data_IF_560277398827
#
_entry.id   IF_560277398827
#
_cell.length_a   1.000
_cell.length_b   1.000
_cell.length_c   1.000
_cell.angle_alpha   90.00
_cell.angle_beta   90.00
_cell.angle_gamma   90.00
#
_symmetry.space_group_name_H-M   'P 1'
#
loop_
_entity.id
_entity.type
_entity.pdbx_description
1 polymer ?
#
# COMPACT_ATOMS: atom_id res chain seq x y z
N UNK A 1 44.37 1.26 22.59
CA UNK A 1 45.23 2.11 21.58
C UNK A 1 45.35 2.16 20.17
N UNK A 2 45.11 2.93 19.04
CA UNK A 2 43.92 3.66 19.04
C UNK A 2 42.60 2.91 18.32
N UNK A 3 41.72 3.27 18.46
CA UNK A 3 40.56 4.83 18.31
C UNK A 3 40.65 5.68 17.26
N UNK A 4 39.46 5.73 16.64
CA UNK A 4 38.92 6.29 15.78
C UNK A 4 37.54 6.48 15.47
N UNK A 5 36.37 7.13 15.98
CA UNK A 5 35.84 8.43 15.33
C UNK A 5 35.00 8.01 14.36
N UNK A 6 33.93 8.71 14.65
CA UNK A 6 32.35 9.47 14.42
C UNK A 6 32.21 9.86 12.36
N UNK A 7 30.80 9.43 12.32
CA UNK A 7 30.16 10.29 11.08
C UNK A 7 29.14 10.12 11.35
N UNK A 8 28.52 11.71 11.99
CA UNK A 8 27.29 11.46 12.03
C UNK A 8 26.87 12.60 10.58
N UNK A 9 25.50 12.58 9.78
CA UNK A 9 25.02 12.85 9.09
C UNK A 9 23.37 13.17 9.20
N UNK A 10 22.96 14.16 9.60
CA UNK A 10 21.58 14.68 9.81
C UNK A 10 21.63 15.58 8.53
N UNK A 11 20.18 15.28 8.04
CA UNK A 11 19.41 15.43 7.21
C UNK A 11 17.80 15.88 7.29
N UNK A 12 17.58 17.45 8.05
CA UNK A 12 16.74 17.90 8.49
C UNK A 12 16.18 18.76 6.92
N UNK A 13 14.95 18.41 6.24
CA UNK A 13 13.99 19.13 4.99
C UNK A 13 12.69 19.12 5.58
N UNK A 14 13.03 20.87 5.77
CA UNK A 14 11.62 21.59 6.12
C UNK A 14 10.99 21.73 4.95
N UNK A 15 9.23 21.52 4.67
CA UNK A 15 8.74 22.34 3.74
C UNK A 15 7.32 23.02 3.98
N UNK A 16 7.28 23.72 4.26
CA UNK A 16 5.97 24.60 5.04
C UNK A 16 5.50 25.39 3.35
N UNK A 17 3.86 25.13 3.41
CA UNK A 17 2.86 26.12 2.28
C UNK A 17 1.38 25.82 2.75
N UNK A 18 1.05 26.27 3.34
CA UNK A 18 0.79 28.15 2.60
C UNK A 18 -0.49 28.60 2.11
N UNK A 19 -1.66 28.24 2.29
CA UNK A 19 -2.57 28.83 1.52
C UNK A 19 -3.65 29.26 2.01
N UNK A 20 -4.05 30.73 1.99
CA UNK A 20 -5.40 31.39 2.30
C UNK A 20 -5.97 31.58 1.78
N UNK A 21 -7.50 31.57 1.54
CA UNK A 21 -8.32 32.37 0.08
C UNK A 21 -9.43 32.57 0.85
N UNK A 22 -9.42 33.87 1.97
CA UNK A 22 -10.71 34.99 1.78
C UNK A 22 -11.55 35.13 0.31
N UNK A 23 -12.88 34.69 0.20
CA UNK A 23 -13.38 35.71 -0.35
C UNK A 23 -15.04 35.73 -0.43
N UNK A 24 -14.98 36.98 0.61
CA UNK A 24 -16.31 37.71 1.32
C UNK A 24 -17.42 38.27 -0.59
N UNK A 25 -18.42 37.32 -0.86
CA UNK A 25 -18.89 38.75 -1.32
C UNK A 25 -20.06 39.13 -0.54
N UNK A 26 -20.60 40.10 -0.62
CA UNK A 26 -21.96 41.31 -0.24
C UNK A 26 -22.57 41.47 -1.22
N UNK A 27 -24.05 40.33 -0.99
CA UNK A 27 -25.06 40.61 -2.10
C UNK A 27 -26.01 41.13 -1.46
N UNK A 28 -26.48 42.50 -1.15
CA UNK A 28 -28.02 42.70 -0.41
C UNK A 28 -28.78 42.31 -1.85
N UNK A 29 -30.12 41.56 -1.55
CA UNK A 29 -31.47 41.55 -2.70
C UNK A 29 -32.07 41.74 -1.54
N UNK A 30 -33.22 42.91 -1.72
CA UNK A 30 -34.42 42.42 -0.96
C UNK A 30 -35.86 41.89 -1.85
N UNK A 31 -36.50 41.27 -1.72
CA UNK A 31 -37.41 40.61 -2.25
C UNK A 31 -38.25 39.62 -2.03
N UNK A 32 -39.29 40.14 -1.22
CA UNK A 32 -40.50 39.05 -1.33
C UNK A 32 -40.62 37.87 -0.46
N UNK A 33 -41.45 37.81 0.25
CA UNK A 33 -42.13 36.73 1.81
C UNK A 33 -43.32 35.65 1.40
N UNK A 34 -43.77 36.08 0.18
CA UNK A 34 -45.01 35.40 -0.02
C UNK A 34 -44.95 34.34 -1.08
N UNK A 35 -44.21 33.19 -1.58
CA UNK A 35 -44.23 32.69 -2.74
C UNK A 35 -43.33 31.07 -1.97
N UNK A 36 -44.06 29.74 -2.44
CA UNK A 36 -43.35 28.50 -2.18
C UNK A 36 -43.30 28.04 -0.95
N UNK A 37 -44.46 27.89 -0.56
CA UNK A 37 -44.04 26.21 0.33
C UNK A 37 -44.20 25.10 -0.39
N UNK A 38 -43.51 24.36 -0.21
CA UNK A 38 -43.13 22.96 -0.51
C UNK A 38 -41.74 23.08 -0.95
N UNK A 39 -41.14 22.55 -0.34
CA UNK A 39 -39.47 21.70 -1.16
C UNK A 39 -38.27 22.05 -0.38
N UNK A 40 -38.34 21.34 1.15
CA UNK A 40 -36.99 21.14 1.44
C UNK A 40 -36.87 19.97 2.18
N UNK A 41 -37.40 19.05 1.92
CA UNK A 41 -36.42 17.55 2.38
C UNK A 41 -35.41 17.73 1.67
N UNK A 42 -34.31 17.83 1.59
CA UNK A 42 -33.51 16.80 2.48
C UNK A 42 -32.62 17.01 2.76
N UNK A 43 -31.72 17.79 3.94
CA UNK A 43 -30.24 17.86 4.52
C UNK A 43 -29.78 16.42 4.40
N UNK A 44 -29.23 16.06 3.09
CA UNK A 44 -28.22 14.97 3.08
C UNK A 44 -27.22 14.78 4.06
N UNK A 45 -27.41 14.58 5.31
CA UNK A 45 -26.37 14.41 6.05
C UNK A 45 -25.57 12.96 5.73
N UNK A 46 -24.15 13.24 4.72
CA UNK A 46 -23.71 11.79 4.43
C UNK A 46 -24.11 10.66 5.11
N UNK A 47 -25.06 9.76 4.95
CA UNK A 47 -25.58 9.03 6.01
C UNK A 47 -24.41 8.19 6.86
N UNK A 48 -24.59 7.98 8.49
CA UNK A 48 -23.58 7.89 9.12
C UNK A 48 -23.53 5.90 8.95
N UNK A 49 -23.86 5.19 7.78
CA UNK A 49 -24.34 4.27 7.16
C UNK A 49 -22.83 4.70 5.70
N UNK A 50 -22.76 5.22 5.35
CA UNK A 50 -21.88 5.55 3.83
C UNK A 50 -20.41 5.83 4.93
N UNK A 51 -20.76 6.61 5.64
CA UNK A 51 -19.10 6.72 6.50
C UNK A 51 -18.68 5.81 7.03
N UNK A 52 -19.61 4.75 7.68
CA UNK A 52 -18.96 3.62 8.12
C UNK A 52 -18.89 2.33 7.64
N UNK A 53 -19.39 2.80 6.33
CA UNK A 53 -18.67 2.14 5.14
C UNK A 53 -17.70 2.29 4.37
N UNK A 54 -17.54 3.90 4.48
CA UNK A 54 -15.92 4.50 3.87
C UNK A 54 -14.72 4.00 5.12
N UNK A 55 -15.14 3.97 5.90
CA UNK A 55 -14.81 3.92 7.28
C UNK A 55 -13.99 2.31 7.18
N UNK A 56 -15.05 1.34 7.11
CA UNK A 56 -14.65 0.00 6.79
C UNK A 56 -14.40 -0.12 5.48
N UNK A 57 -14.50 0.10 4.50
CA UNK A 57 -13.50 0.47 3.12
C UNK A 57 -12.00 0.92 3.46
N UNK A 58 -11.57 1.76 4.62
CA UNK A 58 -10.68 2.06 4.69
C UNK A 58 -9.98 1.36 5.48
N UNK A 59 -10.68 0.55 6.17
CA UNK A 59 -9.74 -0.31 7.41
C UNK A 59 -10.03 -2.22 6.82
N UNK A 60 -10.77 -2.36 5.91
CA UNK A 60 -10.91 -3.92 5.75
C UNK A 60 -10.77 -3.43 3.98
N UNK A 61 -10.03 -2.35 3.85
CA UNK A 61 -9.86 -2.21 2.01
C UNK A 61 -8.61 -3.64 1.82
N UNK A 62 -9.18 -4.69 0.71
CA UNK A 62 -8.50 -5.09 0.50
C UNK A 62 -7.19 -4.06 0.27
N UNK A 63 -5.94 -5.18 0.68
CA UNK A 63 -4.25 -4.06 0.68
C UNK A 63 -3.83 -4.55 -0.53
N UNK A 64 -4.71 -4.87 -1.28
CA UNK A 64 -4.39 -5.48 -2.76
C UNK A 64 -5.37 -4.51 -3.91
N UNK A 65 -6.26 -3.83 -3.27
CA UNK A 65 -7.30 -3.09 -4.03
C UNK A 65 -6.40 -2.72 -5.06
N UNK A 66 -5.45 -1.45 -5.10
CA UNK A 66 -5.06 -0.69 -6.45
C UNK A 66 -3.98 -1.36 -6.61
N UNK A 67 -4.16 -2.65 -6.52
CA UNK A 67 -2.87 -3.53 -7.52
C UNK A 67 -2.48 -3.15 -8.43
N UNK A 68 -1.05 -3.22 -8.85
CA UNK A 68 -0.56 -3.18 -9.95
C UNK A 68 0.44 -4.54 -10.52
N UNK A 69 0.81 -4.68 -11.61
CA UNK A 69 1.56 -5.84 -12.31
C UNK A 69 2.95 -5.18 -12.06
N UNK A 70 3.45 -6.32 -11.28
CA UNK A 70 4.68 -6.07 -10.77
C UNK A 70 5.50 -7.25 -10.89
N UNK A 71 7.25 -7.52 -10.63
CA UNK A 71 7.81 -8.92 -10.76
C UNK A 71 8.52 -8.79 -9.58
N UNK A 72 9.14 -9.87 -9.04
CA UNK A 72 9.70 -9.90 -8.08
C UNK A 72 10.86 -10.74 -8.05
N UNK A 73 11.86 -10.63 -7.67
CA UNK A 73 13.29 -11.29 -7.69
C UNK A 73 13.92 -12.03 -7.06
N UNK A 74 13.94 -13.07 -6.44
CA UNK A 74 14.38 -13.77 -5.16
C UNK A 74 15.70 -12.87 -5.29
N UNK A 75 16.08 -12.22 -4.06
CA UNK A 75 17.56 -12.08 -3.50
C UNK A 75 18.30 -13.00 -2.70
N UNK A 76 17.38 -13.68 -1.79
CA UNK A 76 17.70 -14.65 -0.97
C UNK A 76 16.65 -15.45 -0.55
N UNK A 77 16.85 -16.48 -0.10
CA UNK A 77 16.27 -17.82 0.21
C UNK A 77 16.73 -18.21 1.48
N UNK A 78 16.23 -19.41 2.97
CA UNK A 78 16.34 -20.18 3.71
C UNK A 78 16.61 -21.14 3.25
N UNK A 79 17.30 -22.21 3.61
CA UNK A 79 17.46 -23.63 3.35
C UNK A 79 16.25 -24.51 4.00
N UNK A 80 15.72 -25.70 3.06
CA UNK A 80 14.59 -26.42 3.11
C UNK A 80 15.40 -27.18 4.70
N UNK A 81 14.71 -27.31 5.79
CA UNK A 81 15.00 -27.97 7.14
C UNK A 81 14.40 -29.50 6.98
N UNK A 82 15.45 -30.84 7.46
CA UNK A 82 14.56 -31.86 7.96
C UNK A 82 14.33 -32.41 6.38
N UNK A 83 13.29 -33.08 6.13
CA UNK A 83 12.52 -34.18 5.66
C UNK A 83 10.94 -33.68 5.48
N UNK A 84 10.33 -33.00 5.95
CA UNK A 84 8.55 -32.69 5.80
C UNK A 84 8.67 -32.24 4.47
N UNK A 85 7.87 -32.70 3.84
CA UNK A 85 7.25 -32.27 2.27
C UNK A 85 6.75 -30.38 2.19
N UNK A 86 6.19 -30.32 3.06
CA UNK A 86 5.64 -28.79 2.89
C UNK A 86 6.67 -28.18 4.48
N UNK A 87 7.32 -26.89 4.22
CA UNK A 87 8.48 -26.30 5.08
C UNK A 87 8.17 -24.40 4.79
N UNK A 88 8.58 -24.10 6.38
CA UNK A 88 8.47 -22.58 6.29
C UNK A 88 9.94 -22.33 5.23
N UNK A 89 9.87 -21.57 4.42
CA UNK A 89 10.51 -20.61 3.42
C UNK A 89 10.70 -19.08 3.73
N UNK A 90 11.70 -18.59 4.48
CA UNK A 90 12.03 -16.95 4.30
C UNK A 90 12.51 -16.97 3.24
N UNK A 91 11.81 -15.77 2.66
CA UNK A 91 12.17 -15.42 0.80
C UNK A 91 12.51 -14.00 0.86
N UNK A 92 13.83 -13.45 0.95
CA UNK A 92 14.10 -11.63 0.72
C UNK A 92 13.66 -11.44 -0.95
N UNK A 93 12.92 -10.23 -1.21
CA UNK A 93 12.58 -9.89 -2.68
C UNK A 93 12.56 -9.14 -3.05
N UNK A 94 13.58 -8.24 -4.12
CA UNK A 94 13.83 -7.38 -4.70
C UNK A 94 12.50 -7.04 -5.35
N UNK A 95 11.04 -5.98 -5.20
CA UNK A 95 10.22 -5.69 -6.02
C UNK A 95 10.25 -4.42 -7.18
N UNK A 96 9.96 -4.89 -8.47
CA UNK A 96 9.65 -3.68 -9.04
C UNK A 96 8.31 -3.67 -9.75
N UNK A 97 7.69 -2.63 -9.68
CA UNK A 97 6.09 -2.35 -10.33
C UNK A 97 6.27 -0.60 -10.84
N UNK A 98 5.14 -1.41 -11.62
CA UNK A 98 5.18 0.71 -12.39
C UNK A 98 4.22 1.36 -11.29
N UNK A 99 5.02 2.85 -11.20
CA UNK A 99 4.41 3.71 -10.71
C UNK A 99 4.71 3.56 -8.97
N UNK A 100 5.80 2.37 -8.57
CA UNK A 100 6.02 1.93 -7.15
C UNK A 100 7.24 2.05 -6.96
N UNK A 101 8.40 2.62 -6.15
CA UNK A 101 9.61 2.64 -5.86
C UNK A 101 10.06 0.95 -6.03
N UNK A 102 11.26 1.16 -6.24
CA UNK A 102 11.79 -0.53 -6.55
C UNK A 102 12.72 -0.83 -4.72
N UNK A 103 12.20 -1.70 -4.25
CA UNK A 103 12.26 -1.98 -2.78
C UNK A 103 12.24 -3.64 -2.58
N UNK A 104 13.12 -3.84 -1.49
CA UNK A 104 13.32 -5.34 -0.99
C UNK A 104 12.66 -5.39 0.34
N UNK A 105 11.82 -6.90 0.93
CA UNK A 105 11.12 -7.23 1.79
C UNK A 105 11.30 -8.78 1.54
N UNK A 106 11.26 -8.89 3.19
CA UNK A 106 11.03 -10.37 3.73
C UNK A 106 9.85 -11.03 3.94
N UNK A 107 9.78 -12.15 3.11
CA UNK A 107 8.29 -12.83 3.27
C UNK A 107 8.67 -14.23 4.11
N UNK A 108 7.37 -14.70 4.74
CA UNK A 108 7.55 -16.02 4.96
C UNK A 108 6.26 -17.18 4.41
N UNK A 109 6.79 -18.29 3.51
CA UNK A 109 5.89 -18.51 2.60
C UNK A 109 5.78 -20.07 3.35
N UNK A 110 5.23 -20.81 3.14
CA UNK A 110 5.06 -22.09 2.97
C UNK A 110 5.18 -22.72 1.26
N UNK A 111 5.86 -23.85 1.10
CA UNK A 111 6.44 -24.19 0.35
C UNK A 111 6.88 -25.93 0.18
N UNK A 112 6.21 -26.65 -0.92
CA UNK A 112 6.99 -27.77 -1.01
C UNK A 112 8.41 -27.91 -1.60
N UNK A 113 8.95 -28.64 -0.76
CA UNK A 113 10.42 -28.67 -1.08
C UNK A 113 11.10 -28.93 -2.70
N UNK A 114 9.79 -29.40 -3.62
CA UNK A 114 10.13 -29.45 -4.59
C UNK A 114 9.94 -28.15 -5.52
N UNK A 115 9.17 -27.49 -4.89
CA UNK A 115 9.31 -26.10 -5.51
C UNK A 115 10.09 -24.88 -4.40
N UNK A 116 11.20 -25.02 -4.35
CA UNK A 116 11.50 -24.58 -3.51
C UNK A 116 12.21 -23.39 -4.28
N UNK A 117 12.66 -21.75 -3.97
CA UNK A 117 12.87 -20.81 -4.61
C UNK A 117 14.55 -20.99 -4.81
N UNK A 118 14.94 -20.05 -5.93
CA UNK A 118 16.24 -20.26 -6.44
C UNK A 118 16.45 -18.91 -6.07
N UNK A 119 17.92 -18.34 -5.50
CA UNK A 119 17.98 -16.71 -6.04
C UNK A 119 18.61 -16.48 -7.18
N UNK A 120 17.80 -15.74 -8.05
CA UNK A 120 17.60 -15.13 -9.20
C UNK A 120 15.98 -15.66 -9.94
N UNK A 121 15.89 -16.01 -9.36
CA UNK A 121 14.37 -16.42 -9.91
C UNK A 121 13.65 -15.32 -9.77
N UNK A 122 12.48 -15.20 -11.20
CA UNK A 122 12.01 -13.87 -11.42
C UNK A 122 10.32 -14.47 -11.27
N UNK A 123 8.98 -13.80 -10.59
CA UNK A 123 8.14 -14.30 -10.42
C UNK A 123 7.35 -12.87 -10.72
N UNK A 124 6.08 -12.98 -11.25
CA UNK A 124 5.23 -11.99 -11.00
C UNK A 124 4.77 -11.64 -10.21
N UNK A 125 4.32 -10.45 -9.62
CA UNK A 125 3.67 -10.46 -8.29
C UNK A 125 2.15 -9.17 -8.71
N UNK A 126 1.63 -9.38 -7.55
CA UNK A 126 0.61 -8.17 -7.64
C UNK A 126 1.17 -7.22 -6.61
N UNK A 127 1.11 -5.69 -6.94
CA UNK A 127 1.95 -5.26 -6.17
C UNK A 127 1.28 -3.68 -5.54
N UNK A 128 0.86 -3.33 -4.07
CA UNK A 128 -0.16 -2.34 -4.12
C UNK A 128 1.27 -1.49 -3.97
N UNK A 129 1.01 0.17 -4.88
CA UNK A 129 1.91 1.14 -4.85
C UNK A 129 1.03 1.92 -3.20
N UNK A 130 0.11 2.17 -3.14
CA UNK A 130 -0.20 2.90 -1.58
C UNK A 130 0.60 1.78 -0.59
N UNK A 131 1.00 0.44 -0.75
CA UNK A 131 1.02 -0.52 0.36
C UNK A 131 2.29 -1.02 0.10
N UNK A 132 3.56 -0.45 -0.01
CA UNK A 132 4.85 -1.28 -1.12
C UNK A 132 4.87 -2.64 0.18
N UNK A 133 4.25 -2.77 1.48
CA UNK A 133 4.10 -4.39 1.80
C UNK A 133 2.97 -5.23 1.42
N UNK A 134 2.57 -5.07 1.03
CA UNK A 134 1.13 -5.38 0.49
C UNK A 134 1.22 -6.18 -1.20
N UNK A 135 1.82 -7.21 -1.36
CA UNK A 135 1.86 -8.01 -2.48
C UNK A 135 1.57 -9.48 -2.27
N UNK A 136 1.12 -9.81 -3.78
CA UNK A 136 0.67 -11.36 -3.94
C UNK A 136 1.76 -11.65 -4.94
N UNK A 137 3.00 -12.95 -4.56
CA UNK A 137 3.36 -13.47 -5.24
C UNK A 137 2.61 -14.89 -6.27
N UNK A 138 2.67 -15.06 -7.70
CA UNK A 138 2.52 -16.08 -7.91
C UNK A 138 3.65 -16.98 -7.80
N UNK A 139 3.46 -17.85 -6.77
CA UNK A 139 4.95 -18.98 -6.87
C UNK A 139 4.25 -20.42 -7.88
N UNK A 140 2.94 -20.35 -8.06
CA UNK A 140 2.93 -21.48 -9.57
C UNK A 140 3.64 -21.94 -10.42
N UNK A 141 4.59 -20.92 -10.60
CA UNK A 141 5.67 -21.44 -11.74
C UNK A 141 6.56 -22.21 -11.37
N UNK A 142 6.95 -21.96 -9.81
CA UNK A 142 7.83 -23.18 -9.09
C UNK A 142 7.60 -24.38 -9.05
N UNK A 143 6.57 -24.58 -9.20
CA UNK A 143 5.25 -26.05 -8.93
C UNK A 143 5.90 -26.47 -10.32
N UNK A 144 5.99 -26.36 -11.35
CA UNK A 144 6.23 -26.63 -12.94
C UNK A 144 7.87 -26.96 -13.21
N UNK A 145 8.32 -26.82 -12.54
CA UNK A 145 10.09 -26.92 -12.82
C UNK A 145 10.13 -28.52 -12.30
#
# INVERSE_FOLDING_TARGET
MPDARAGAGAGAGSGAGGGAGAGASRGAGAGDPRRDGIGAIESESESPLAQAAQWLERITGDPLADAVRGRVRVVAVSAPEGRRRYQECTVELAVTADGAPAHTLTQVVVLPRSAWPRVGDVLVAAVSPSRPDALEVDWSPLARR
#
